data_IF_318227711639
#
_entry.id   IF_318227711639
#
_cell.length_a   1.000
_cell.length_b   1.000
_cell.length_c   1.000
_cell.angle_alpha   90.00
_cell.angle_beta   90.00
_cell.angle_gamma   90.00
#
_symmetry.space_group_name_H-M   'P 1'
#
loop_
_entity.id
_entity.type
_entity.pdbx_description
1 polymer ?
#
# COMPACT_ATOMS: atom_id res chain seq x y z
N UNK A 1 46.67 36.95 13.01
CA UNK A 1 46.19 35.44 12.61
C UNK A 1 44.99 35.22 12.65
N UNK A 2 44.50 34.98 10.95
CA UNK A 2 43.25 35.05 11.24
C UNK A 2 42.88 33.69 10.84
N UNK A 3 42.41 32.82 11.94
CA UNK A 3 41.94 31.08 11.72
C UNK A 3 40.72 31.20 10.39
N UNK A 4 40.99 30.18 9.34
CA UNK A 4 40.18 30.07 8.55
C UNK A 4 39.35 28.54 9.38
N UNK A 5 38.13 28.83 9.60
CA UNK A 5 37.20 27.56 9.91
C UNK A 5 37.15 27.31 8.97
N UNK A 6 37.21 25.78 8.33
CA UNK A 6 36.72 24.83 7.49
C UNK A 6 35.52 23.83 7.75
N UNK A 7 34.29 24.48 7.28
CA UNK A 7 33.63 23.69 7.60
C UNK A 7 32.92 22.52 6.69
N UNK A 8 33.38 21.67 7.72
CA UNK A 8 33.14 20.16 7.02
C UNK A 8 31.57 19.62 6.29
N UNK A 9 31.28 20.24 5.32
CA UNK A 9 29.66 19.98 5.12
C UNK A 9 29.33 18.17 4.47
N UNK A 10 29.40 17.56 5.84
CA UNK A 10 28.90 16.01 5.51
C UNK A 10 27.55 16.30 4.34
N UNK A 11 28.01 15.33 3.38
CA UNK A 11 26.93 15.39 2.58
C UNK A 11 26.60 13.93 2.83
N UNK A 12 25.58 14.15 3.45
CA UNK A 12 24.65 12.52 3.74
C UNK A 12 24.06 12.14 2.13
N UNK A 13 24.49 11.46 1.95
CA UNK A 13 23.98 10.46 0.69
C UNK A 13 22.71 9.28 1.55
N UNK A 14 21.68 10.00 1.55
CA UNK A 14 20.58 8.97 1.31
C UNK A 14 20.57 8.45 0.21
N UNK A 15 20.64 7.35 0.44
CA UNK A 15 20.67 5.93 -1.09
C UNK A 15 19.31 4.88 -0.81
N UNK A 16 18.29 5.92 -1.40
CA UNK A 16 16.80 5.52 -1.40
C UNK A 16 17.39 3.86 -1.87
N UNK A 17 15.97 3.30 -1.11
CA UNK A 17 16.15 2.43 -1.00
C UNK A 17 14.68 1.34 -2.59
N UNK A 18 15.85 0.95 -3.23
CA UNK A 18 14.96 0.02 -4.12
C UNK A 18 13.95 -0.73 -3.90
N UNK A 19 12.47 -0.37 -4.27
CA UNK A 19 11.51 -1.50 -4.30
C UNK A 19 11.38 -2.51 -5.33
N UNK A 20 11.28 -3.39 -5.37
CA UNK A 20 10.71 -4.50 -6.31
C UNK A 20 8.77 -3.95 -6.23
N UNK A 21 8.91 -3.93 -7.91
CA UNK A 21 7.36 -3.88 -8.22
C UNK A 21 7.01 -4.99 -8.13
N UNK A 22 5.10 -5.65 -8.32
CA UNK A 22 4.51 -6.92 -8.10
C UNK A 22 4.97 -7.56 -9.65
N UNK A 23 5.45 -6.63 -10.67
CA UNK A 23 5.98 -7.50 -11.94
C UNK A 23 7.34 -8.00 -11.59
N UNK A 24 7.71 -7.50 -10.93
CA UNK A 24 9.30 -7.81 -10.78
C UNK A 24 9.38 -9.01 -9.89
N UNK A 25 8.46 -9.14 -8.83
CA UNK A 25 8.54 -10.03 -8.43
C UNK A 25 7.56 -11.39 -8.32
N UNK A 26 6.70 -11.47 -9.57
CA UNK A 26 6.01 -12.40 -9.67
C UNK A 26 6.08 -12.75 -10.86
N UNK A 27 6.61 -11.67 -11.91
CA UNK A 27 7.29 -11.91 -13.74
C UNK A 27 5.69 -12.61 -14.31
N UNK A 28 6.20 -13.87 -15.04
CA UNK A 28 4.91 -14.41 -15.66
C UNK A 28 3.68 -14.86 -15.06
N UNK A 29 3.78 -14.59 -14.09
CA UNK A 29 2.42 -14.84 -12.99
C UNK A 29 1.76 -13.58 -13.16
N UNK A 30 2.33 -12.69 -12.40
CA UNK A 30 1.65 -11.55 -12.56
C UNK A 30 1.14 -11.20 -13.95
N UNK A 31 1.62 -11.16 -15.20
CA UNK A 31 1.30 -11.22 -16.25
C UNK A 31 0.25 -11.60 -16.91
N UNK A 32 0.16 -12.93 -16.88
CA UNK A 32 -1.12 -14.00 -16.75
C UNK A 32 -1.92 -13.36 -15.94
N UNK A 33 -1.87 -13.78 -14.57
CA UNK A 33 -3.44 -13.02 -13.56
C UNK A 33 -4.06 -12.13 -14.24
N UNK A 34 -3.33 -11.02 -14.84
CA UNK A 34 -3.38 -9.39 -15.22
C UNK A 34 -4.33 -9.35 -16.53
N UNK A 35 -3.93 -10.28 -17.74
CA UNK A 35 -4.00 -10.60 -19.09
C UNK A 35 -5.77 -11.26 -19.01
N UNK A 36 -5.16 -12.33 -17.69
CA UNK A 36 -6.54 -13.20 -17.86
C UNK A 36 -8.22 -12.76 -17.49
N UNK A 37 -7.89 -11.50 -16.47
CA UNK A 37 -9.61 -10.79 -16.16
C UNK A 37 -9.81 -11.95 -14.82
N UNK A 38 -9.31 -12.81 -14.66
CA UNK A 38 -9.92 -13.82 -13.30
C UNK A 38 -10.59 -12.67 -11.99
N UNK A 39 -9.90 -11.11 -12.30
CA UNK A 39 -10.54 -10.63 -11.25
C UNK A 39 -11.27 -9.33 -11.93
N UNK A 40 -12.48 -8.52 -11.14
CA UNK A 40 -12.81 -7.84 -12.01
C UNK A 40 -12.05 -6.26 -12.43
N UNK A 41 -11.00 -6.27 -11.92
CA UNK A 41 -10.07 -5.06 -12.05
C UNK A 41 -8.53 -5.24 -12.12
N UNK A 42 -7.87 -4.29 -12.09
CA UNK A 42 -6.24 -4.66 -11.96
C UNK A 42 -6.13 -4.47 -10.96
N UNK A 43 -6.49 -4.10 -9.82
CA UNK A 43 -5.79 -3.88 -8.19
C UNK A 43 -5.90 -4.80 -7.76
N UNK A 44 -7.13 -5.88 -7.35
CA UNK A 44 -7.32 -6.71 -6.73
C UNK A 44 -6.28 -7.59 -6.63
N UNK A 45 -5.26 -8.00 -7.43
CA UNK A 45 -4.13 -8.98 -7.26
C UNK A 45 -3.06 -8.26 -6.83
N UNK A 46 -2.98 -6.87 -7.54
CA UNK A 46 -1.65 -6.53 -6.72
C UNK A 46 -1.83 -6.04 -5.37
N UNK A 47 -3.26 -6.14 -4.85
CA UNK A 47 -3.13 -5.64 -3.16
C UNK A 47 -3.29 -7.06 -2.44
N UNK A 48 -3.25 -8.16 -3.18
CA UNK A 48 -3.18 -9.69 -2.85
C UNK A 48 -1.70 -9.95 -1.96
N UNK A 49 -2.09 -10.51 -0.72
CA UNK A 49 -0.47 -10.61 -0.19
C UNK A 49 -0.09 -12.25 -0.18
N UNK A 50 1.17 -12.75 -0.01
CA UNK A 50 1.68 -13.98 -0.43
C UNK A 50 1.41 -14.87 0.66
N UNK A 51 1.00 -16.11 0.73
CA UNK A 51 0.94 -16.87 1.71
C UNK A 51 2.22 -17.50 2.40
N UNK A 52 3.39 -17.46 1.25
CA UNK A 52 4.45 -18.43 1.18
C UNK A 52 5.53 -17.46 0.54
N UNK A 53 6.90 -17.74 0.21
CA UNK A 53 7.80 -17.07 -0.20
C UNK A 53 7.40 -16.62 -1.74
N UNK A 54 7.50 -15.80 -2.11
CA UNK A 54 7.33 -15.33 -3.53
C UNK A 54 7.92 -15.99 -4.62
N UNK A 55 9.15 -16.61 -4.77
CA UNK A 55 10.34 -17.25 -5.53
C UNK A 55 9.59 -18.65 -5.71
N UNK A 56 9.02 -19.31 -4.26
CA UNK A 56 8.52 -20.63 -4.38
C UNK A 56 7.18 -20.53 -5.13
N UNK A 57 6.27 -19.66 -5.05
CA UNK A 57 4.89 -19.48 -5.78
C UNK A 57 5.55 -19.44 -7.08
N UNK A 58 6.32 -18.86 -7.57
CA UNK A 58 6.94 -18.50 -8.84
C UNK A 58 7.14 -19.35 -9.41
N UNK A 59 8.01 -20.41 -8.50
CA UNK A 59 8.57 -21.38 -8.82
C UNK A 59 7.68 -23.10 -9.30
N UNK A 60 6.45 -22.79 -8.44
CA UNK A 60 5.20 -23.44 -8.69
C UNK A 60 4.62 -23.16 -10.06
N UNK A 61 4.26 -22.16 -9.97
CA UNK A 61 3.48 -21.85 -10.74
C UNK A 61 3.88 -22.07 -12.76
N UNK A 62 5.18 -21.70 -12.62
CA UNK A 62 6.50 -22.07 -14.05
C UNK A 62 6.43 -23.61 -13.85
N UNK A 63 6.37 -24.34 -13.12
CA UNK A 63 6.38 -25.57 -13.42
C UNK A 63 5.12 -26.33 -14.07
N UNK A 64 3.47 -26.15 -12.68
CA UNK A 64 2.56 -26.16 -13.30
C UNK A 64 2.07 -25.77 -15.02
N UNK A 65 2.09 -24.33 -14.68
CA UNK A 65 1.70 -23.70 -15.96
C UNK A 65 2.78 -24.71 -17.84
N UNK A 66 3.78 -25.32 -17.07
CA UNK A 66 4.63 -25.42 -18.78
C UNK A 66 4.24 -27.45 -18.69
N UNK A 67 3.15 -27.62 -17.47
CA UNK A 67 3.25 -29.38 -18.46
C UNK A 67 1.96 -29.62 -18.64
N UNK A 68 1.62 -29.61 -19.40
CA UNK A 68 0.54 -29.85 -20.76
C UNK A 68 -0.75 -31.53 -19.80
N UNK A 69 -0.03 -31.88 -19.13
CA UNK A 69 -0.82 -32.76 -18.28
C UNK A 69 -1.03 -32.79 -16.96
N UNK A 70 -0.82 -31.86 -16.97
CA UNK A 70 -2.18 -30.57 -15.67
C UNK A 70 -2.86 -29.86 -16.03
N UNK A 71 -3.84 -30.66 -15.64
CA UNK A 71 -4.99 -29.59 -15.77
C UNK A 71 -5.32 -28.68 -14.90
N UNK A 72 -5.06 -27.30 -15.16
CA UNK A 72 -4.89 -26.30 -14.29
C UNK A 72 -5.58 -24.63 -14.33
N UNK A 73 -5.97 -24.40 -13.05
CA UNK A 73 -6.89 -23.42 -12.96
C UNK A 73 -5.79 -22.09 -12.49
N UNK A 74 -6.03 -21.29 -12.89
CA UNK A 74 -5.12 -19.78 -12.70
C UNK A 74 -5.84 -19.21 -11.08
N UNK A 75 -7.10 -19.22 -11.16
CA UNK A 75 -7.63 -18.66 -10.35
C UNK A 75 -7.83 -19.60 -9.15
N UNK A 76 -7.75 -20.81 -8.95
CA UNK A 76 -7.82 -21.89 -7.71
C UNK A 76 -6.16 -21.77 -7.37
N UNK A 77 -5.29 -21.51 -8.38
CA UNK A 77 -3.72 -21.51 -8.00
C UNK A 77 -3.54 -20.19 -7.37
N UNK A 78 -3.98 -18.48 -7.99
CA UNK A 78 -3.52 -17.42 -6.94
C UNK A 78 -4.92 -17.56 -5.58
N UNK A 79 -6.39 -18.48 -5.17
CA UNK A 79 -6.67 -17.97 -4.05
C UNK A 79 -5.83 -19.15 -2.94
N UNK A 80 -5.29 -20.52 -3.88
CA UNK A 80 -4.47 -20.94 -2.50
C UNK A 80 -2.80 -20.57 -2.35
N UNK A 81 -2.89 -19.52 -3.27
CA UNK A 81 -1.14 -19.10 -2.92
C UNK A 81 -0.91 -17.84 -2.19
N UNK A 82 -2.16 -16.91 -2.48
CA UNK A 82 -2.26 -15.54 -2.20
C UNK A 82 -3.97 -15.52 -1.25
N UNK A 83 -3.48 -14.60 -0.26
CA UNK A 83 -4.45 -13.83 0.84
C UNK A 83 -4.94 -12.87 0.23
N UNK A 84 -6.92 -12.74 -0.66
CA UNK A 84 -7.23 -12.13 -0.99
C UNK A 84 -7.29 -10.76 0.04
N UNK A 85 -7.56 -8.97 -0.37
CA UNK A 85 -7.85 -8.14 0.17
C UNK A 85 -8.73 -8.46 1.00
N UNK A 86 -9.14 -7.83 2.03
CA UNK A 86 -10.30 -7.39 3.22
C UNK A 86 -11.57 -7.03 2.42
N UNK A 87 -12.23 -6.88 2.40
CA UNK A 87 -13.22 -5.87 1.91
C UNK A 87 -12.96 -4.38 2.27
N UNK A 88 -13.51 -3.87 1.95
CA UNK A 88 -13.47 -2.46 2.09
C UNK A 88 -13.96 -1.85 3.45
N UNK A 89 -13.43 -1.60 4.42
CA UNK A 89 -14.19 -1.14 5.44
C UNK A 89 -15.64 -0.14 5.67
N UNK A 90 -15.57 0.82 4.82
CA UNK A 90 -16.46 1.32 4.71
C UNK A 90 -17.88 0.49 4.25
N UNK A 91 -17.78 -0.68 3.53
CA UNK A 91 -18.72 -1.29 2.93
C UNK A 91 -19.42 -1.44 3.74
N UNK A 92 -19.38 -1.87 5.31
CA UNK A 92 -20.20 -1.81 6.19
C UNK A 92 -20.93 -0.83 6.47
N UNK A 93 -20.19 -0.01 6.60
CA UNK A 93 -20.33 1.26 7.46
C UNK A 93 -22.25 1.57 7.32
N UNK A 94 -22.69 1.48 8.03
CA UNK A 94 -24.08 2.39 8.07
C UNK A 94 -24.23 3.49 8.64
N UNK A 95 -24.66 4.77 7.62
CA UNK A 95 -25.09 6.21 8.23
C UNK A 95 -26.17 6.17 9.19
N UNK A 96 -26.13 6.86 10.41
CA UNK A 96 -26.90 6.82 11.41
C UNK A 96 -27.16 8.22 11.50
N UNK A 97 -26.19 9.20 11.19
CA UNK A 97 -26.17 10.80 11.58
C UNK A 97 -27.19 11.36 10.59
N UNK A 98 -28.16 12.03 11.20
CA UNK A 98 -28.77 13.03 9.88
C UNK A 98 -27.81 14.19 9.85
N UNK A 99 -27.30 14.27 10.36
CA UNK A 99 -26.03 15.67 9.98
C UNK A 99 -24.77 15.29 9.28
N UNK A 100 -24.32 16.12 8.76
CA UNK A 100 -23.09 15.83 7.66
C UNK A 100 -22.08 15.92 8.41
N UNK A 101 -21.65 16.94 9.33
CA UNK A 101 -20.39 17.11 10.09
C UNK A 101 -20.17 16.26 11.00
N UNK A 102 -21.17 15.51 11.64
CA UNK A 102 -21.33 14.21 12.75
C UNK A 102 -21.04 12.98 11.69
N UNK A 103 -21.46 12.69 10.63
CA UNK A 103 -21.21 11.65 9.81
C UNK A 103 -19.57 11.47 9.08
N UNK A 104 -19.60 12.85 8.87
CA UNK A 104 -17.62 12.88 8.09
C UNK A 104 -16.79 12.91 9.48
N UNK A 105 -17.11 12.75 10.64
CA UNK A 105 -16.58 12.89 11.61
C UNK A 105 -16.41 11.49 12.21
N UNK A 106 -17.76 11.00 11.96
CA UNK A 106 -17.36 9.36 12.25
C UNK A 106 -16.38 8.54 11.26
N UNK A 107 -16.93 8.51 9.80
CA UNK A 107 -16.21 8.25 9.30
C UNK A 107 -14.39 8.56 9.24
N UNK A 108 -13.38 9.14 9.94
CA UNK A 108 -12.37 9.29 10.19
C UNK A 108 -12.06 7.83 10.50
N UNK A 109 -12.86 7.74 11.83
CA UNK A 109 -12.82 6.06 12.74
C UNK A 109 -12.46 5.29 12.04
N UNK A 110 -13.54 4.96 10.42
CA UNK A 110 -13.77 3.85 9.58
C UNK A 110 -12.64 3.65 8.31
N UNK A 111 -12.04 4.69 7.87
CA UNK A 111 -11.03 5.10 7.19
C UNK A 111 -9.29 5.14 7.88
N UNK A 112 -9.98 5.49 9.07
CA UNK A 112 -7.77 4.96 9.59
C UNK A 112 -7.61 3.80 9.71
N UNK A 113 -6.30 3.93 9.55
CA UNK A 113 -5.20 2.30 9.42
C UNK A 113 -4.15 2.39 10.29
N UNK A 114 -4.21 1.63 11.00
CA UNK A 114 -3.07 1.57 12.05
C UNK A 114 -1.49 1.50 11.40
N UNK A 115 -0.62 1.21 11.85
CA UNK A 115 0.63 1.09 11.32
C UNK A 115 0.62 0.13 10.63
N UNK A 116 1.83 0.12 9.26
CA UNK A 116 2.00 -1.33 8.87
C UNK A 116 2.43 -1.95 8.97
N UNK A 117 2.79 -3.34 8.48
CA UNK A 117 3.42 -4.52 8.94
C UNK A 117 4.18 -4.86 7.45
N UNK A 118 5.42 -5.11 7.81
CA UNK A 118 6.25 -5.28 6.18
C UNK A 118 5.69 -7.14 6.73
N UNK A 119 5.52 -7.35 4.59
CA UNK A 119 4.78 -8.27 4.48
C UNK A 119 6.05 -8.40 2.25
N UNK A 120 6.84 -9.73 3.06
CA UNK A 120 8.04 -10.28 1.76
C UNK A 120 6.87 -10.61 0.63
N UNK A 121 7.25 -9.75 -0.21
CA UNK A 121 6.05 -10.05 -1.58
C UNK A 121 4.93 -9.14 -1.60
N UNK A 122 4.49 -8.22 -0.87
CA UNK A 122 3.04 -6.95 -0.79
C UNK A 122 3.84 -6.16 -1.48
N UNK A 123 2.99 -5.25 -2.20
CA UNK A 123 2.83 -4.24 -3.10
C UNK A 123 3.07 -2.94 -2.06
N UNK A 124 2.74 -3.03 -1.01
CA UNK A 124 1.88 -2.16 0.17
C UNK A 124 3.83 -1.94 0.79
N UNK A 125 3.95 -0.48 0.70
CA UNK A 125 5.16 0.14 1.83
C UNK A 125 4.54 0.24 3.00
N UNK A 126 5.18 -0.15 3.79
CA UNK A 126 4.84 -0.34 5.24
C UNK A 126 4.86 0.94 5.83
N UNK A 127 4.09 1.82 6.28
CA UNK A 127 3.96 2.92 6.57
C UNK A 127 4.18 2.81 8.63
N UNK A 128 4.87 3.72 9.18
CA UNK A 128 4.87 3.53 10.55
C UNK A 128 4.24 4.12 11.28
N UNK A 129 3.14 5.10 11.30
CA UNK A 129 2.43 5.83 11.87
C UNK A 129 0.73 5.42 11.14
N UNK A 130 0.31 5.62 12.00
CA UNK A 130 -1.31 5.66 11.60
C UNK A 130 -1.84 6.54 10.14
N UNK A 131 -2.93 6.36 9.90
CA UNK A 131 -2.98 7.22 8.70
C UNK A 131 -4.76 6.71 8.15
N UNK A 132 -5.05 7.62 7.44
CA UNK A 132 -6.37 8.05 7.13
C UNK A 132 -6.17 7.75 5.29
N UNK A 133 -7.48 6.55 4.74
CA UNK A 133 -7.50 6.13 3.45
C UNK A 133 -8.49 6.75 2.66
N UNK A 134 -8.77 7.01 1.15
CA UNK A 134 -9.53 7.66 0.96
C UNK A 134 -10.62 6.72 0.33
N UNK A 135 -10.60 5.64 1.24
CA UNK A 135 -11.95 4.47 1.35
C UNK A 135 -12.40 3.71 -0.07
N UNK A 136 -13.67 2.99 0.01
CA UNK A 136 -13.77 1.54 -1.36
C UNK A 136 -12.32 1.04 -1.44
N UNK A 137 -12.14 0.49 -2.56
CA UNK A 137 -11.09 0.06 -2.63
C UNK A 137 -9.72 0.46 -2.65
N UNK A 138 -9.65 1.84 -2.16
CA UNK A 138 -8.43 2.36 -2.16
C UNK A 138 -7.95 2.53 -0.16
N UNK A 139 -7.41 1.19 -0.02
CA UNK A 139 -7.01 0.97 1.23
C UNK A 139 -5.57 1.36 1.74
N UNK A 140 -4.80 2.23 0.53
CA UNK A 140 -3.38 2.84 1.18
C UNK A 140 -3.52 4.37 1.37
N UNK A 141 -2.31 4.75 1.69
CA UNK A 141 -2.55 6.31 2.02
C UNK A 141 -2.24 6.98 0.42
N UNK A 142 -2.57 7.67 -0.03
CA UNK A 142 -3.01 8.44 -1.84
C UNK A 142 -2.32 9.92 -1.41
N UNK A 143 -1.20 10.47 -2.05
CA UNK A 143 -0.48 11.35 -2.02
C UNK A 143 -0.92 12.66 -2.39
N UNK A 144 -1.45 12.72 -3.19
CA UNK A 144 -2.65 13.77 -3.39
C UNK A 144 -4.20 14.27 -2.99
N UNK A 145 -4.75 12.85 -2.32
CA UNK A 145 -5.94 13.14 -1.93
C UNK A 145 -5.44 13.10 0.10
N UNK A 146 -4.41 13.11 0.10
CA UNK A 146 -3.94 13.24 1.70
C UNK A 146 -4.02 14.99 1.79
N UNK A 147 -4.00 15.49 0.98
CA UNK A 147 -3.89 17.09 1.23
C UNK A 147 -5.50 17.37 1.79
N UNK A 148 -6.56 17.10 0.70
CA UNK A 148 -7.81 17.11 0.99
C UNK A 148 -8.57 16.93 2.52
N UNK A 149 -7.72 15.24 2.44
CA UNK A 149 -8.15 14.27 3.77
C UNK A 149 -7.78 15.34 4.95
N UNK A 150 -6.72 15.97 5.12
CA UNK A 150 -5.93 16.59 6.01
C UNK A 150 -6.79 18.09 6.30
N UNK A 151 -6.98 18.96 5.43
CA UNK A 151 -7.68 19.60 5.15
C UNK A 151 -9.00 19.53 6.22
N UNK A 152 -10.02 18.36 6.05
CA UNK A 152 -10.85 17.68 6.55
C UNK A 152 -10.70 17.34 7.88
N UNK A 153 -9.70 16.93 8.20
CA UNK A 153 -9.18 16.43 9.52
C UNK A 153 -8.89 17.68 10.65
N UNK A 154 -8.39 19.11 9.76
CA UNK A 154 -7.88 20.39 11.15
C UNK A 154 -9.56 20.55 11.14
N UNK A 155 -10.34 20.73 10.66
CA UNK A 155 -11.38 21.35 10.68
C UNK A 155 -12.19 20.22 11.75
N UNK A 156 -12.30 19.23 11.79
CA UNK A 156 -12.51 18.20 13.03
C UNK A 156 -11.42 18.24 14.11
N UNK A 157 -10.58 18.88 14.30
CA UNK A 157 -9.62 18.52 15.13
C UNK A 157 -8.41 17.65 15.10
N UNK A 158 -8.85 17.06 14.06
CA UNK A 158 -7.68 15.35 14.52
C UNK A 158 -6.37 16.05 13.90
N UNK A 159 -5.60 16.61 14.43
CA UNK A 159 -4.19 17.36 14.47
C UNK A 159 -3.29 16.21 14.27
N UNK A 160 -3.28 15.11 15.33
CA UNK A 160 -2.43 13.93 15.48
C UNK A 160 -2.44 12.86 14.67
N UNK A 161 -3.49 13.02 14.11
CA UNK A 161 -3.54 12.40 12.74
C UNK A 161 -3.04 12.56 11.32
N UNK A 162 -3.27 14.21 11.20
CA UNK A 162 -2.41 15.28 10.19
C UNK A 162 -0.86 14.86 10.38
N UNK A 163 -0.64 14.78 11.91
CA UNK A 163 0.77 14.80 12.04
C UNK A 163 1.31 13.46 11.69
N UNK A 164 0.25 12.35 12.18
CA UNK A 164 0.98 11.14 11.63
C UNK A 164 0.87 10.82 10.60
N UNK A 165 0.47 11.28 9.43
CA UNK A 165 0.52 11.91 7.75
C UNK A 165 1.51 12.28 7.62
N UNK A 166 1.82 13.36 8.01
CA UNK A 166 2.75 14.29 7.46
C UNK A 166 4.15 13.42 8.29
N UNK A 167 4.40 12.98 8.80
CA UNK A 167 5.26 11.65 9.19
C UNK A 167 5.52 10.54 8.42
N UNK A 168 4.64 10.17 7.96
CA UNK A 168 4.99 9.13 7.32
C UNK A 168 4.76 9.74 6.07
N UNK A 169 4.63 10.49 4.86
CA UNK A 169 5.28 11.34 4.06
C UNK A 169 6.85 11.45 3.96
N UNK A 170 6.82 12.03 5.26
CA UNK A 170 8.44 12.20 5.51
C UNK A 170 9.43 11.22 5.39
N UNK A 171 8.88 9.74 6.43
CA UNK A 171 9.41 8.63 6.35
C UNK A 171 9.94 8.28 4.56
N UNK A 172 8.52 8.05 4.14
CA UNK A 172 8.36 7.71 2.34
C UNK A 172 10.08 8.36 1.80
N UNK A 173 9.67 9.94 2.07
CA UNK A 173 11.03 10.62 1.56
C UNK A 173 12.38 9.84 1.72
N UNK A 174 12.63 10.00 2.91
CA UNK A 174 13.61 9.28 3.37
C UNK A 174 14.34 8.09 3.20
N UNK A 175 13.13 7.16 2.65
CA UNK A 175 13.60 5.71 3.05
C UNK A 175 13.38 5.36 1.45
N UNK A 176 12.55 5.91 0.93
CA UNK A 176 12.48 5.50 -0.85
C UNK A 176 12.72 6.77 -1.70
N UNK A 177 12.96 7.96 -1.32
CA UNK A 177 13.68 9.14 -2.63
C UNK A 177 12.38 9.70 -2.70
N UNK A 178 11.19 9.28 -2.39
CA UNK A 178 10.11 10.25 -2.55
C UNK A 178 9.00 9.73 -2.12
N UNK A 179 8.15 10.41 -2.32
CA UNK A 179 6.55 10.19 -2.36
C UNK A 179 6.06 9.54 -3.54
N UNK A 180 5.14 8.19 -3.37
CA UNK A 180 4.80 7.35 -4.48
C UNK A 180 3.31 8.09 -4.43
N UNK A 181 2.51 7.48 -6.02
CA UNK A 181 1.24 8.25 -5.59
C UNK A 181 0.36 7.34 -4.26
N UNK A 182 0.55 6.11 -4.48
CA UNK A 182 0.15 5.48 -3.22
C UNK A 182 0.77 4.15 -2.71
N UNK A 183 1.14 4.50 -1.09
CA UNK A 183 1.94 3.45 -0.46
C UNK A 183 1.78 1.92 -1.11
#
# INVERSE_FOLDING_TARGET
LFLFLFAIQTVITVSAQKVQTPDQVYGQLFKDVQLSRIFPDNKTFVDCTPKRKPAAIVADYLKIKNNPAIRFSLKLFVEENFTMPPAPPAFNYIQKEKDVAAHINNLWSVLKREKDKAVEGSSLLPLPHPYIVPGGRFREIYYWDSYFTMLGLKESGETATIKHMLDNFKFLIEKYGHIPNGN
#
